data_IF_547055909964
#
_entry.id   IF_547055909964
#
_cell.length_a   1.000
_cell.length_b   1.000
_cell.length_c   1.000
_cell.angle_alpha   90.00
_cell.angle_beta   90.00
_cell.angle_gamma   90.00
#
_symmetry.space_group_name_H-M   'P 1'
#
loop_
_entity.id
_entity.type
_entity.pdbx_description
1 polymer ?
#
# COMPACT_ATOMS: atom_id res chain seq x y z
N UNK A 1 70.57 -13.57 -2.30
CA UNK A 1 69.32 -13.42 -1.08
C UNK A 1 68.32 -12.93 -2.62
N UNK A 2 67.26 -13.58 -2.88
CA UNK A 2 66.24 -13.71 -3.59
C UNK A 2 64.82 -13.02 -2.71
N UNK A 3 64.51 -12.34 -2.82
CA UNK A 3 62.86 -11.86 -2.26
C UNK A 3 61.95 -12.24 -2.71
N UNK A 4 61.20 -13.20 -2.04
CA UNK A 4 59.98 -13.62 -2.46
C UNK A 4 58.87 -12.82 -1.76
N UNK A 5 57.86 -11.76 -2.78
CA UNK A 5 57.14 -11.41 -2.66
C UNK A 5 55.63 -12.27 -2.48
N UNK A 6 55.06 -12.33 -1.75
CA UNK A 6 53.75 -13.57 -1.31
C UNK A 6 52.78 -12.49 -2.13
N UNK A 7 52.13 -12.23 -2.91
CA UNK A 7 50.78 -11.42 -2.77
C UNK A 7 49.68 -12.74 -2.48
N UNK A 8 49.37 -11.64 -1.26
CA UNK A 8 47.81 -12.33 -0.17
C UNK A 8 46.38 -11.90 -1.21
N UNK A 9 45.60 -12.53 -1.90
CA UNK A 9 44.68 -12.31 -2.46
C UNK A 9 43.65 -12.07 -1.50
N UNK A 10 42.83 -11.05 -1.34
CA UNK A 10 41.94 -10.83 -0.56
C UNK A 10 40.62 -11.30 -0.92
N UNK A 11 40.14 -12.31 -0.62
CA UNK A 11 38.41 -12.55 -1.30
C UNK A 11 37.87 -12.34 -0.61
N UNK A 12 37.17 -11.16 -0.93
CA UNK A 12 36.07 -10.53 -0.54
C UNK A 12 34.88 -11.65 -1.13
N UNK A 13 34.32 -11.85 0.14
CA UNK A 13 33.29 -13.01 0.14
C UNK A 13 31.76 -11.89 -0.10
N UNK A 14 31.24 -12.07 -1.32
CA UNK A 14 30.23 -11.53 -1.53
C UNK A 14 28.77 -12.18 -0.97
N UNK A 15 28.58 -11.64 0.43
CA UNK A 15 27.11 -12.17 1.10
C UNK A 15 26.52 -11.91 -0.38
N UNK A 16 25.23 -12.84 -0.71
CA UNK A 16 24.20 -12.32 -1.52
C UNK A 16 23.43 -11.21 -0.56
N UNK A 17 22.85 -10.42 -1.43
CA UNK A 17 21.58 -9.59 -0.96
C UNK A 17 20.37 -10.01 0.14
N UNK A 18 20.26 -10.36 1.09
CA UNK A 18 19.27 -10.57 1.51
C UNK A 18 17.85 -9.81 1.08
N UNK A 19 17.03 -10.57 0.39
CA UNK A 19 15.97 -9.83 0.02
C UNK A 19 15.19 -9.60 1.10
N UNK A 20 14.92 -8.41 2.17
CA UNK A 20 13.84 -7.87 2.54
C UNK A 20 12.73 -9.30 2.77
N UNK A 21 12.06 -9.72 3.71
CA UNK A 21 11.28 -10.75 3.80
C UNK A 21 9.68 -9.95 3.42
N UNK A 22 8.69 -10.35 2.72
CA UNK A 22 7.67 -10.04 2.27
C UNK A 22 6.67 -9.05 3.83
N UNK A 23 6.48 -7.93 3.61
CA UNK A 23 6.07 -7.27 5.09
C UNK A 23 4.97 -8.42 5.53
N UNK A 24 4.60 -8.69 6.55
CA UNK A 24 3.08 -8.92 6.89
C UNK A 24 2.38 -8.13 7.98
N UNK A 25 1.00 -7.85 7.32
CA UNK A 25 0.39 -7.02 8.58
C UNK A 25 -0.69 -7.35 8.66
N UNK A 26 -1.09 -7.00 10.21
CA UNK A 26 -2.91 -7.24 10.47
C UNK A 26 -3.59 -5.97 10.22
N UNK A 27 -4.91 -6.16 10.21
CA UNK A 27 -5.49 -5.10 10.47
C UNK A 27 -7.36 -5.59 10.85
N UNK A 28 -7.70 -4.42 11.67
CA UNK A 28 -8.96 -4.73 12.42
C UNK A 28 -9.38 -3.60 12.59
N UNK A 29 -10.90 -3.00 12.89
CA UNK A 29 -11.41 -1.82 13.72
C UNK A 29 -12.30 -2.35 14.45
N UNK A 30 -13.25 -1.45 14.71
CA UNK A 30 -14.46 -1.65 15.73
C UNK A 30 -13.79 -2.64 17.15
N UNK A 31 -12.94 -1.45 18.06
CA UNK A 31 -12.18 -2.51 18.63
C UNK A 31 -12.32 -2.50 20.12
N UNK A 32 -11.66 -1.70 20.69
CA UNK A 32 -12.12 -1.55 22.73
C UNK A 32 -13.70 -0.92 22.81
N UNK A 33 -14.06 -2.01 23.80
CA UNK A 33 -15.23 -1.24 23.98
C UNK A 33 -15.40 -0.44 25.21
N UNK A 34 -16.49 0.71 25.47
CA UNK A 34 -16.47 1.61 26.59
C UNK A 34 -16.30 0.23 27.89
N UNK A 35 -15.75 1.15 28.70
CA UNK A 35 -15.31 0.29 30.35
C UNK A 35 -16.92 0.68 31.03
N UNK A 36 -17.91 1.26 30.69
CA UNK A 36 -19.16 1.68 31.02
C UNK A 36 -20.55 0.24 30.11
N UNK A 37 -19.45 -0.47 28.98
CA UNK A 37 -20.45 -1.29 28.29
C UNK A 37 -20.62 -2.37 29.70
N UNK A 38 -22.32 -2.95 29.76
CA UNK A 38 -22.47 -4.41 30.31
C UNK A 38 -21.57 -5.16 30.21
N UNK A 39 -21.04 -5.28 28.77
CA UNK A 39 -20.31 -6.61 28.19
C UNK A 39 -19.17 -6.76 28.65
N UNK A 40 -18.37 -5.35 29.34
CA UNK A 40 -17.02 -4.95 29.32
C UNK A 40 -16.18 -6.39 29.88
N UNK A 41 -16.71 -6.70 31.24
CA UNK A 41 -16.53 -7.40 32.15
C UNK A 41 -14.91 -7.80 32.55
N UNK A 42 -14.82 -6.61 32.87
CA UNK A 42 -12.88 -5.88 33.29
C UNK A 42 -12.10 -6.20 32.21
N UNK A 43 -12.38 -5.87 31.30
CA UNK A 43 -11.63 -6.12 29.76
C UNK A 43 -11.27 -7.60 29.22
N UNK A 44 -12.56 -8.56 29.59
CA UNK A 44 -12.32 -9.70 28.90
C UNK A 44 -13.30 -10.35 28.22
N UNK A 45 -14.59 -9.27 28.38
CA UNK A 45 -15.70 -9.11 27.30
C UNK A 45 -16.33 -10.41 28.01
N UNK A 46 -17.72 -10.52 26.76
CA UNK A 46 -18.64 -12.34 26.78
C UNK A 46 -18.37 -12.91 25.72
N UNK A 47 -18.82 -13.77 25.30
CA UNK A 47 -18.96 -14.69 24.22
C UNK A 47 -19.65 -13.37 23.70
N UNK A 48 -19.09 -12.78 21.97
CA UNK A 48 -19.25 -12.07 20.68
C UNK A 48 -18.97 -10.46 20.74
N UNK A 49 -18.77 -10.49 22.39
CA UNK A 49 -18.73 -9.09 22.78
C UNK A 49 -17.63 -8.48 23.57
N UNK A 50 -16.83 -7.67 23.52
CA UNK A 50 -16.05 -6.30 24.26
C UNK A 50 -14.52 -7.41 24.12
N UNK A 51 -14.31 -8.48 23.36
CA UNK A 51 -12.96 -9.10 23.00
C UNK A 51 -11.74 -8.81 22.23
N UNK A 52 -11.79 -7.50 22.79
CA UNK A 52 -10.59 -6.71 22.68
C UNK A 52 -9.43 -7.01 23.30
N UNK A 53 -9.35 -8.07 24.37
CA UNK A 53 -7.62 -8.68 24.61
C UNK A 53 -7.67 -9.65 24.04
N UNK A 54 -9.08 -10.70 23.40
CA UNK A 54 -8.15 -11.99 22.70
C UNK A 54 -8.03 -11.06 21.44
N UNK A 55 -8.57 -10.28 21.14
CA UNK A 55 -8.09 -10.05 18.95
C UNK A 55 -7.04 -9.72 19.29
N UNK A 56 -6.44 -8.50 20.06
CA UNK A 56 -5.04 -7.99 20.76
C UNK A 56 -3.97 -9.01 20.64
N UNK A 57 -4.19 -10.32 21.66
CA UNK A 57 -3.32 -11.79 21.86
C UNK A 57 -3.06 -12.21 20.44
N UNK A 58 -4.31 -12.37 19.62
CA UNK A 58 -3.49 -12.99 18.61
C UNK A 58 -2.34 -12.47 17.68
N UNK A 59 -2.21 -10.87 18.15
CA UNK A 59 -0.92 -10.19 17.16
C UNK A 59 0.52 -10.14 17.91
N UNK A 60 0.35 -10.86 19.29
CA UNK A 60 1.68 -10.48 19.82
C UNK A 60 2.47 -11.99 19.74
N UNK A 61 3.66 -11.46 19.56
CA UNK A 61 4.83 -12.50 18.85
C UNK A 61 4.42 -13.11 17.58
N UNK A 62 3.55 -12.34 16.58
CA UNK A 62 3.25 -12.95 15.38
C UNK A 62 3.70 -12.53 14.38
N UNK A 63 5.10 -11.34 15.00
CA UNK A 63 6.18 -11.34 13.88
C UNK A 63 5.18 -10.41 12.50
N UNK A 64 4.55 -9.17 13.12
CA UNK A 64 4.20 -8.33 11.92
C UNK A 64 4.94 -7.12 12.16
N UNK A 65 4.65 -6.42 10.95
CA UNK A 65 5.68 -5.17 10.11
C UNK A 65 4.97 -3.50 11.05
N UNK A 66 3.30 -4.35 10.53
CA UNK A 66 2.45 -3.12 10.85
C UNK A 66 1.48 -3.81 11.47
N UNK A 67 0.29 -2.88 11.92
CA UNK A 67 -1.59 -3.23 12.37
C UNK A 67 -1.90 -1.80 12.28
N UNK A 68 -2.89 -2.12 11.28
CA UNK A 68 -3.41 -1.09 10.95
C UNK A 68 -4.79 -0.95 11.35
N UNK A 69 -4.97 0.31 11.94
CA UNK A 69 -6.76 0.25 12.79
C UNK A 69 -7.21 1.08 11.96
N UNK A 70 -8.48 0.11 11.42
CA UNK A 70 -9.49 0.62 10.72
C UNK A 70 -10.53 1.49 11.50
N UNK A 71 -10.13 2.12 12.50
CA UNK A 71 -10.97 3.38 13.34
C UNK A 71 -11.87 2.78 14.21
N UNK A 72 -12.42 3.07 15.05
CA UNK A 72 -13.47 3.26 16.17
C UNK A 72 -12.60 2.51 17.05
N UNK A 73 -11.39 2.52 17.14
CA UNK A 73 -10.35 2.30 18.06
C UNK A 73 -10.55 1.99 19.49
N UNK A 74 -11.32 3.41 20.07
CA UNK A 74 -11.94 2.94 21.61
C UNK A 74 -13.60 3.49 21.77
N UNK A 75 -14.55 2.79 22.15
CA UNK A 75 -15.81 2.90 21.98
C UNK A 75 -15.92 3.90 23.31
N UNK A 76 -16.68 4.82 24.20
CA UNK A 76 -17.74 4.97 23.06
C UNK A 76 -17.85 6.42 22.68
N UNK A 77 -16.83 7.24 22.93
CA UNK A 77 -16.82 8.63 22.50
C UNK A 77 -15.27 8.97 22.39
N UNK A 78 -14.29 8.17 22.16
CA UNK A 78 -13.07 7.95 21.83
C UNK A 78 -11.78 9.11 23.29
N UNK A 79 -12.61 9.21 24.08
CA UNK A 79 -11.72 9.82 25.17
C UNK A 79 -10.64 9.47 26.10
N UNK A 80 -9.81 10.27 26.24
CA UNK A 80 -8.21 9.71 26.23
C UNK A 80 -7.94 8.63 27.86
N UNK A 81 -8.90 9.26 28.37
CA UNK A 81 -9.26 8.31 29.84
C UNK A 81 -9.14 6.84 29.32
N UNK A 82 -10.53 6.57 28.37
CA UNK A 82 -10.62 5.42 28.54
C UNK A 82 -9.71 4.71 27.09
N UNK A 83 -8.96 5.25 26.30
CA UNK A 83 -7.81 4.82 25.38
C UNK A 83 -6.89 4.17 26.74
N UNK A 84 -6.37 4.75 27.66
CA UNK A 84 -5.69 5.02 28.81
C UNK A 84 -6.34 3.29 29.92
N UNK A 85 -6.94 3.35 30.03
CA UNK A 85 -7.97 2.36 30.67
C UNK A 85 -8.13 0.86 30.16
N UNK A 86 -8.40 1.36 29.05
CA UNK A 86 -9.15 -0.05 28.30
C UNK A 86 -7.79 -0.41 26.41
N UNK A 87 -7.67 0.35 25.76
CA UNK A 87 -6.83 0.07 24.69
C UNK A 87 -5.56 -0.07 24.88
N UNK A 88 -5.02 0.96 26.14
CA UNK A 88 -3.63 0.83 26.45
C UNK A 88 -3.72 -0.42 26.92
N UNK A 89 -4.07 -1.32 28.00
CA UNK A 89 -3.52 -2.46 28.55
C UNK A 89 -3.82 -3.69 27.38
N UNK A 90 -4.24 -3.27 25.96
CA UNK A 90 -4.89 -4.45 25.10
C UNK A 90 -4.16 -4.23 24.00
N UNK A 91 -4.58 -3.30 23.09
CA UNK A 91 -3.89 -3.43 21.48
C UNK A 91 -3.05 -2.07 21.84
N UNK A 92 -2.93 -1.70 22.83
CA UNK A 92 -1.50 -0.63 23.07
C UNK A 92 -0.47 -1.27 23.17
N UNK A 93 -0.77 -2.48 23.58
CA UNK A 93 0.70 -3.43 23.67
C UNK A 93 1.39 -3.63 22.53
N UNK A 94 0.83 -3.03 21.49
CA UNK A 94 1.66 -3.44 19.95
C UNK A 94 2.56 -1.97 19.68
N UNK A 95 2.43 -1.18 20.77
CA UNK A 95 3.93 -0.03 20.56
C UNK A 95 3.44 0.46 19.22
N UNK A 96 4.81 0.28 18.41
CA UNK A 96 5.10 1.15 17.54
C UNK A 96 4.99 0.52 16.13
N UNK A 97 4.15 -0.35 16.47
CA UNK A 97 3.22 -1.17 15.24
C UNK A 97 2.34 -0.47 14.65
N UNK A 98 1.35 0.50 15.72
CA UNK A 98 -0.33 1.11 15.23
C UNK A 98 0.15 1.84 14.23
N UNK A 99 -0.62 1.84 13.34
CA UNK A 99 -0.92 2.33 12.38
C UNK A 99 -2.65 3.55 12.27
N UNK A 100 -3.14 3.94 13.17
CA UNK A 100 -4.00 4.32 13.32
C UNK A 100 -4.60 5.25 12.10
N UNK A 101 -5.98 4.60 11.47
CA UNK A 101 -6.95 5.73 11.68
C UNK A 101 -8.14 5.73 12.04
N UNK A 102 -9.22 7.29 11.90
CA UNK A 102 -10.28 7.45 13.42
C UNK A 102 -11.04 6.94 12.61
N UNK A 103 -12.06 6.70 13.81
CA UNK A 103 -13.61 6.35 12.98
C UNK A 103 -14.61 7.41 13.57
N UNK A 104 -15.99 6.99 13.93
CA UNK A 104 -16.83 8.06 14.40
C UNK A 104 -17.33 8.22 15.49
N UNK A 105 -16.87 7.35 16.38
CA UNK A 105 -16.35 7.39 17.96
C UNK A 105 -15.42 8.21 18.47
N UNK A 106 -14.38 7.96 17.76
CA UNK A 106 -13.14 9.44 18.02
C UNK A 106 -13.51 10.73 18.19
N UNK A 107 -14.33 10.75 16.93
CA UNK A 107 -15.16 12.65 16.60
C UNK A 107 -16.32 12.42 17.78
N UNK A 108 -16.69 11.46 18.68
CA UNK A 108 -17.49 12.05 19.52
C UNK A 108 -17.27 13.22 20.96
N UNK A 109 -15.76 12.65 20.82
CA UNK A 109 -14.71 13.95 21.64
C UNK A 109 -14.77 15.08 20.90
N UNK A 110 -14.30 16.36 21.15
CA UNK A 110 -14.38 17.43 20.31
C UNK A 110 -13.05 17.47 19.48
N UNK A 111 -12.97 17.05 18.07
CA UNK A 111 -11.53 17.14 17.39
C UNK A 111 -10.94 15.79 17.25
N UNK A 112 -11.62 14.78 18.18
CA UNK A 112 -10.94 13.44 18.24
C UNK A 112 -9.66 13.96 19.11
N UNK A 113 -9.94 14.72 20.26
CA UNK A 113 -8.71 14.48 20.69
C UNK A 113 -8.06 13.62 21.46
N UNK A 114 -8.92 13.51 22.41
CA UNK A 114 -8.26 11.74 22.66
C UNK A 114 -8.13 10.82 22.25
N UNK A 115 -8.09 10.81 20.79
CA UNK A 115 -7.40 10.04 19.86
C UNK A 115 -6.49 10.63 18.89
N UNK A 116 -5.84 11.60 18.73
CA UNK A 116 -4.73 12.67 19.01
C UNK A 116 -3.78 12.64 20.17
N UNK A 117 -4.04 12.69 21.07
CA UNK A 117 -3.93 13.01 22.51
C UNK A 117 -2.79 11.44 22.49
N UNK A 118 -4.02 10.20 22.29
CA UNK A 118 -3.04 8.58 22.49
C UNK A 118 -2.07 8.14 21.74
N UNK A 119 -2.05 8.26 19.95
CA UNK A 119 -1.35 8.20 19.12
C UNK A 119 -0.20 9.49 19.21
N UNK A 120 -0.69 10.47 19.10
CA UNK A 120 0.78 11.37 19.00
C UNK A 120 1.10 11.44 17.68
N UNK A 121 1.96 11.66 17.13
CA UNK A 121 2.71 11.07 15.10
C UNK A 121 1.97 10.41 14.60
N UNK A 122 1.81 9.34 14.67
CA UNK A 122 1.30 7.81 14.67
C UNK A 122 0.19 8.26 14.01
N UNK A 123 -0.69 9.18 14.45
CA UNK A 123 -1.91 9.78 14.00
C UNK A 123 -2.01 10.55 12.85
N UNK A 124 -1.13 10.90 11.91
CA UNK A 124 -0.67 11.56 11.35
C UNK A 124 -0.99 13.25 11.97
N UNK A 125 -1.20 14.17 11.31
CA UNK A 125 -0.86 15.52 11.60
C UNK A 125 -2.46 15.77 11.91
N UNK A 126 -2.63 16.38 13.53
CA UNK A 126 -3.93 16.97 14.21
C UNK A 126 -4.68 17.54 13.74
N UNK A 127 -5.98 17.33 13.45
CA UNK A 127 -6.70 17.69 12.68
C UNK A 127 -7.26 17.46 11.12
N UNK A 128 -6.42 16.40 10.67
CA UNK A 128 -6.56 15.65 9.65
C UNK A 128 -6.66 14.20 9.63
N UNK A 129 -5.56 14.03 10.24
CA UNK A 129 -5.79 12.35 10.25
C UNK A 129 -5.68 11.35 9.16
N UNK A 130 -5.42 11.62 8.29
CA UNK A 130 -4.87 10.81 7.04
C UNK A 130 -3.38 11.51 7.11
N UNK A 131 -2.71 10.51 6.21
CA UNK A 131 -1.31 10.08 6.27
C UNK A 131 -1.03 8.66 5.36
N UNK A 132 0.63 8.74 4.71
CA UNK A 132 0.97 7.59 4.04
C UNK A 132 2.22 7.21 4.46
N UNK A 133 2.55 5.69 4.04
CA UNK A 133 3.98 5.24 4.62
C UNK A 133 4.24 3.92 3.28
N UNK A 134 5.20 3.97 2.82
CA UNK A 134 5.97 2.61 2.31
C UNK A 134 5.74 1.80 3.00
N UNK A 135 5.91 0.35 2.81
CA UNK A 135 6.06 -0.96 3.25
C UNK A 135 6.76 -1.70 2.40
N UNK A 136 7.64 -2.12 2.35
CA UNK A 136 8.27 -3.06 1.14
C UNK A 136 8.18 -2.49 -0.39
N UNK A 137 7.22 -3.04 -0.85
CA UNK A 137 7.00 -2.73 -2.52
C UNK A 137 5.43 -2.00 -2.71
N UNK A 138 4.98 -1.78 -1.04
CA UNK A 138 3.88 -1.00 -0.94
C UNK A 138 3.56 0.06 -0.50
N UNK A 139 2.68 1.04 -1.48
CA UNK A 139 2.36 2.33 -0.69
C UNK A 139 1.11 1.96 0.14
N UNK A 140 0.83 2.41 1.24
CA UNK A 140 -0.20 1.99 2.23
C UNK A 140 -0.64 3.71 2.08
N UNK A 141 -1.86 4.14 2.27
CA UNK A 141 -2.95 4.99 2.83
C UNK A 141 -3.34 5.00 3.83
N UNK A 142 -3.92 5.72 4.42
CA UNK A 142 -4.47 5.96 5.88
C UNK A 142 -5.51 7.61 5.30
N UNK A 143 -6.76 7.04 5.41
CA UNK A 143 -7.58 8.08 5.05
C UNK A 143 -8.30 8.33 6.59
N UNK A 144 -9.26 9.58 6.03
CA UNK A 144 -10.36 9.87 7.48
C UNK A 144 -11.35 10.00 7.25
N UNK A 145 -12.39 9.41 7.26
CA UNK A 145 -13.74 9.08 6.38
C UNK A 145 -14.80 10.16 7.43
N UNK A 146 -14.26 10.76 8.76
CA UNK A 146 -15.02 11.76 8.91
C UNK A 146 -15.06 12.96 8.10
N UNK A 147 -15.77 13.05 6.88
CA UNK A 147 -16.14 13.85 6.03
C UNK A 147 -16.83 15.38 7.05
N UNK A 148 -17.33 15.60 7.57
CA UNK A 148 -17.62 16.18 8.31
C UNK A 148 -16.96 17.12 9.14
N UNK A 149 -15.79 16.63 9.75
CA UNK A 149 -15.05 17.46 10.77
C UNK A 149 -13.78 17.54 10.07
N UNK A 150 -13.67 17.20 9.22
CA UNK A 150 -11.93 17.55 8.36
C UNK A 150 -12.28 18.52 6.58
N UNK A 151 -13.48 19.14 6.92
CA UNK A 151 -13.46 19.61 5.46
C UNK A 151 -14.30 19.27 3.77
N UNK A 152 -14.48 17.90 4.40
CA UNK A 152 -15.16 17.05 2.87
C UNK A 152 -14.30 16.07 3.21
N UNK A 153 -14.86 14.99 2.12
CA UNK A 153 -14.05 13.65 1.44
C UNK A 153 -14.92 13.75 -0.32
N UNK A 154 -14.94 14.82 -0.60
CA UNK A 154 -15.85 15.10 -2.14
C UNK A 154 -14.88 15.47 -2.93
N UNK A 155 -14.96 15.87 -4.32
CA UNK A 155 -13.97 16.73 -5.04
C UNK A 155 -13.45 18.00 -4.13
N UNK A 156 -12.48 18.42 -4.85
CA UNK A 156 -11.93 19.74 -4.08
C UNK A 156 -11.68 19.66 -2.15
N UNK A 157 -11.95 18.66 -1.41
CA UNK A 157 -11.79 18.95 -0.22
C UNK A 157 -9.67 18.48 0.28
N UNK A 158 -9.84 18.98 0.70
CA UNK A 158 -8.37 19.34 1.29
C UNK A 158 -7.51 17.28 1.05
N UNK A 159 -8.41 16.66 1.49
CA UNK A 159 -8.06 15.21 1.58
C UNK A 159 -8.16 14.52 0.55
N UNK A 160 -8.54 15.17 -0.37
CA UNK A 160 -8.92 14.00 -1.80
C UNK A 160 -7.43 14.75 -2.87
N UNK A 161 -7.91 16.09 -2.69
CA UNK A 161 -6.52 16.70 -2.71
C UNK A 161 -5.35 16.16 -2.54
N UNK A 162 -4.78 15.96 -1.49
CA UNK A 162 -3.78 15.66 -0.89
C UNK A 162 -3.56 13.80 -1.00
N UNK A 163 -4.48 13.55 -0.98
CA UNK A 163 -5.16 11.67 -2.22
C UNK A 163 -4.39 11.75 -2.90
N UNK A 164 -4.76 12.61 -4.35
CA UNK A 164 -3.89 12.24 -5.78
C UNK A 164 -3.08 13.00 -6.23
N UNK A 165 -2.18 13.72 -4.97
CA UNK A 165 -0.77 14.02 -4.99
C UNK A 165 -0.07 13.13 -4.56
N UNK A 166 -0.49 12.60 -3.39
CA UNK A 166 0.25 11.81 -2.70
C UNK A 166 0.43 10.55 -3.82
N UNK A 167 -0.63 9.61 -4.08
CA UNK A 167 -0.78 8.64 -5.37
C UNK A 167 0.61 8.92 -6.30
N UNK A 168 0.88 10.36 -6.91
CA UNK A 168 1.17 10.69 -7.87
C UNK A 168 2.71 10.48 -7.58
N UNK A 169 2.71 11.27 -5.97
CA UNK A 169 4.36 11.04 -5.84
C UNK A 169 5.26 9.71 -5.61
N UNK A 170 3.81 8.35 -5.09
CA UNK A 170 4.19 7.21 -4.99
C UNK A 170 4.03 6.69 -5.98
N UNK A 171 4.33 6.33 -6.80
CA UNK A 171 3.86 5.46 -8.15
C UNK A 171 4.71 3.81 -7.61
N UNK A 172 4.07 3.04 -6.61
CA UNK A 172 4.43 2.44 -6.72
C UNK A 172 3.67 0.90 -7.11
N UNK A 173 4.40 -0.12 -7.11
CA UNK A 173 3.57 -1.63 -8.23
C UNK A 173 2.15 -1.45 -7.27
N UNK A 174 2.04 -1.88 -5.62
CA UNK A 174 0.83 -1.84 -5.26
C UNK A 174 0.42 -0.96 -4.06
N UNK A 175 -0.40 -0.72 -4.19
CA UNK A 175 -1.36 0.53 -3.43
C UNK A 175 -2.84 -0.74 -2.54
N UNK A 176 -2.13 -0.25 -1.26
CA UNK A 176 -3.62 -0.31 0.22
C UNK A 176 -3.91 0.53 0.31
N UNK A 177 -5.37 0.95 0.68
CA UNK A 177 -5.70 2.21 1.00
C UNK A 177 -6.99 1.48 2.32
N UNK A 178 -6.81 2.15 4.01
CA UNK A 178 -7.89 1.89 4.36
C UNK A 178 -8.18 3.03 5.38
N UNK A 179 -9.25 2.86 6.11
CA UNK A 179 -10.34 4.36 6.62
C UNK A 179 -11.51 3.72 7.05
N UNK A 180 -12.56 3.93 8.17
CA UNK A 180 -13.55 3.17 8.51
C UNK A 180 -14.32 3.24 8.00
N UNK A 181 -15.73 4.14 7.75
CA UNK A 181 -16.49 3.97 6.62
C UNK A 181 -16.64 3.17 5.41
N UNK A 182 -16.96 1.86 5.06
CA UNK A 182 -17.79 1.25 4.01
C UNK A 182 -17.92 1.85 2.68
N UNK A 183 -17.44 1.96 1.70
CA UNK A 183 -18.55 2.49 0.28
C UNK A 183 -19.07 1.57 0.04
N UNK A 184 -19.01 -0.23 0.16
CA UNK A 184 -19.70 -1.08 -0.30
C UNK A 184 -19.59 -2.05 1.50
N UNK A 185 -20.86 -2.34 1.69
CA UNK A 185 -21.09 -3.54 2.85
C UNK A 185 -22.59 -4.00 3.15
N UNK A 186 -22.46 -5.20 2.91
CA UNK A 186 -23.76 -6.27 3.18
C UNK A 186 -24.28 -5.95 5.01
N UNK A 187 -23.73 -5.18 5.79
CA UNK A 187 -23.97 -4.84 7.54
C UNK A 187 -25.05 -3.94 7.49
N UNK A 188 -25.25 -3.54 8.55
CA UNK A 188 -26.33 -2.79 9.41
C UNK A 188 -25.92 -1.91 8.55
N UNK A 189 -24.80 -0.91 7.94
CA UNK A 189 -24.53 0.67 7.97
C UNK A 189 -25.52 0.44 5.86
N UNK A 190 -24.61 -0.56 5.84
CA UNK A 190 -24.48 -0.58 4.02
C UNK A 190 -23.55 0.15 2.96
N UNK A 191 -23.88 0.09 1.92
CA UNK A 191 -22.94 1.25 1.27
C UNK A 191 -23.79 2.66 1.45
N UNK A 192 -22.03 3.24 0.94
CA UNK A 192 -22.47 4.60 1.12
C UNK A 192 -21.23 5.48 0.07
N UNK A 193 -22.05 6.40 -0.07
CA UNK A 193 -21.38 7.14 -1.33
C UNK A 193 -20.65 7.99 -1.28
N UNK A 194 -20.38 8.08 0.18
CA UNK A 194 -19.81 9.74 0.65
C UNK A 194 -18.44 9.42 0.23
N UNK A 195 -17.82 8.19 0.25
CA UNK A 195 -16.26 7.54 -0.19
C UNK A 195 -16.04 7.24 -1.64
N UNK A 196 -17.15 7.70 -3.08
CA UNK A 196 -17.12 7.40 -4.26
C UNK A 196 -15.97 8.37 -4.37
N UNK A 197 -15.88 9.51 -4.22
CA UNK A 197 -14.53 9.93 -4.66
C UNK A 197 -13.18 9.39 -3.80
N UNK A 198 -13.15 9.10 -2.83
CA UNK A 198 -11.87 8.34 -2.46
C UNK A 198 -11.93 6.99 -3.39
N UNK A 199 -13.01 6.42 -3.80
CA UNK A 199 -13.04 5.20 -4.16
C UNK A 199 -12.05 4.88 -5.88
N UNK A 200 -13.27 6.13 -6.49
CA UNK A 200 -12.23 6.91 -7.54
C UNK A 200 -11.25 7.09 -7.71
N UNK A 201 -10.31 7.98 -7.26
CA UNK A 201 -9.28 8.63 -7.03
C UNK A 201 -8.42 7.15 -6.86
N UNK A 202 -8.55 6.10 -6.05
CA UNK A 202 -7.12 5.02 -5.91
C UNK A 202 -7.67 4.23 -6.91
N UNK A 203 -9.26 3.90 -7.63
CA UNK A 203 -9.44 3.13 -8.98
C UNK A 203 -8.34 3.60 -9.93
N UNK A 204 -8.26 4.70 -10.46
CA UNK A 204 -8.06 5.58 -11.63
C UNK A 204 -6.62 5.31 -10.94
N UNK A 205 -5.91 5.39 -10.10
CA UNK A 205 -4.63 5.43 -9.65
C UNK A 205 -3.89 3.75 -9.68
N UNK A 206 -5.14 2.85 -9.71
CA UNK A 206 -4.66 1.45 -10.45
C UNK A 206 -4.58 0.48 -8.96
N UNK A 207 -4.82 1.09 -7.58
CA UNK A 207 -5.46 0.83 -6.04
C UNK A 207 -5.25 -0.92 -6.25
N UNK A 208 -4.96 -1.26 -4.94
CA UNK A 208 -5.50 -3.20 -5.50
C UNK A 208 -6.02 -3.08 -4.43
N UNK A 209 -6.01 -2.78 -2.41
CA UNK A 209 -6.90 -2.78 -1.66
C UNK A 209 -7.74 -1.83 -1.36
N UNK A 210 -8.80 -1.82 -0.33
CA UNK A 210 -9.38 -0.92 0.62
C UNK A 210 -9.60 -2.24 1.68
N UNK A 211 -9.54 -1.78 2.87
CA UNK A 211 -9.62 -2.23 4.25
C UNK A 211 -10.33 -0.89 4.76
N UNK A 212 -11.59 -1.46 5.50
CA UNK A 212 -12.56 -0.53 6.83
C UNK A 212 -13.39 -1.56 7.22
N UNK A 213 -13.77 -0.73 8.66
CA UNK A 213 -14.77 -1.32 9.74
C UNK A 213 -15.69 -0.87 9.90
N UNK A 214 -16.11 -0.21 10.66
CA UNK A 214 -17.67 0.36 10.90
C UNK A 214 -18.71 -0.70 11.63
N UNK A 215 -19.21 -1.70 9.87
CA UNK A 215 -19.56 -2.44 10.34
C UNK A 215 -18.79 -4.15 11.06
N UNK A 216 -19.19 -4.08 11.94
CA UNK A 216 -18.90 -5.20 12.99
C UNK A 216 -18.98 -6.47 12.61
N UNK A 217 -18.42 -6.47 11.45
CA UNK A 217 -18.40 -7.94 11.13
C UNK A 217 -17.51 -8.14 9.59
N UNK A 218 -17.08 -9.25 9.47
CA UNK A 218 -15.98 -9.57 8.49
C UNK A 218 -16.70 -9.55 6.74
N UNK A 219 -16.61 -8.95 5.89
CA UNK A 219 -16.98 -9.18 4.54
C UNK A 219 -15.53 -9.19 3.78
N UNK A 220 -15.54 -9.90 2.56
CA UNK A 220 -14.83 -9.72 1.47
C UNK A 220 -15.71 -9.46 0.16
N UNK A 221 -14.80 -8.67 -0.61
CA UNK A 221 -15.87 -8.70 -1.86
C UNK A 221 -14.59 -8.65 -2.56
N UNK A 222 -14.97 -9.35 -4.19
CA UNK A 222 -14.36 -9.05 -5.27
C UNK A 222 -13.84 -8.00 -5.83
N UNK A 223 -13.15 -8.02 -6.90
CA UNK A 223 -12.32 -6.81 -7.17
C UNK A 223 -13.75 -6.13 -7.81
N UNK A 224 -13.55 -4.93 -7.55
CA UNK A 224 -14.71 -4.04 -8.24
C UNK A 224 -14.45 -2.71 -8.81
N UNK A 225 -14.91 -1.95 -9.79
CA UNK A 225 -15.28 -0.62 -9.92
C UNK A 225 -15.44 0.08 -9.19
N UNK A 226 -15.56 1.50 -9.19
CA UNK A 226 -16.53 2.38 -8.72
C UNK A 226 -17.82 2.75 -8.31
N UNK A 227 -18.15 1.66 -9.26
CA UNK A 227 -20.16 1.82 -9.61
C UNK A 227 -20.39 0.35 -8.78
N UNK A 228 -19.41 -0.75 -8.23
CA UNK A 228 -19.45 -1.81 -7.45
C UNK A 228 -20.02 -2.78 -8.61
N UNK A 229 -19.50 -3.06 -9.50
CA UNK A 229 -19.24 -4.10 -10.73
C UNK A 229 -18.63 -4.87 -10.26
N UNK A 230 -18.34 -6.12 -10.78
CA UNK A 230 -17.12 -6.69 -10.65
C UNK A 230 -16.13 -6.26 -11.99
N UNK A 231 -14.94 -6.34 -11.49
CA UNK A 231 -13.62 -6.03 -12.28
C UNK A 231 -12.49 -6.46 -11.81
N UNK A 232 -12.28 -7.93 -12.55
CA UNK A 232 -11.54 -8.99 -12.20
C UNK A 232 -9.71 -8.02 -12.75
N UNK A 233 -10.23 -7.47 -13.76
CA UNK A 233 -8.74 -6.85 -14.57
C UNK A 233 -8.22 -5.53 -13.94
N UNK A 234 -9.02 -4.71 -13.09
CA UNK A 234 -8.87 -3.06 -12.22
C UNK A 234 -9.44 -3.02 -11.26
N UNK A 235 -10.03 -3.67 -10.72
CA UNK A 235 -10.94 -3.26 -9.92
C UNK A 235 -10.56 -3.62 -8.54
N UNK A 236 -10.92 -2.89 -7.29
CA UNK A 236 -10.05 -2.82 -5.86
C UNK A 236 -10.75 -3.87 -5.34
N UNK A 237 -9.88 -4.89 -3.95
CA UNK A 237 -10.63 -6.00 -3.47
C UNK A 237 -11.01 -4.70 -2.39
N UNK A 238 -11.99 -4.79 -1.79
CA UNK A 238 -12.73 -4.41 -0.52
C UNK A 238 -12.83 -5.67 0.86
N UNK A 239 -11.97 -5.41 1.99
CA UNK A 239 -12.13 -6.03 3.14
C UNK A 239 -13.44 -5.17 4.36
N UNK A 240 -13.93 -5.35 4.88
CA UNK A 240 -14.51 -4.93 5.91
C UNK A 240 -13.91 -5.77 6.78
N UNK A 241 -13.34 -5.16 7.84
CA UNK A 241 -13.13 -5.60 8.83
C UNK A 241 -12.85 -5.28 10.60
N UNK A 242 -14.54 -5.16 10.22
CA UNK A 242 -14.69 -4.41 11.93
C UNK A 242 -15.38 -5.86 13.07
N UNK A 243 -13.99 -6.14 13.25
CA UNK A 243 -14.25 -7.63 14.13
C UNK A 243 -12.85 -7.69 15.18
N UNK A 244 -12.48 -6.22 15.48
CA UNK A 244 -10.90 -6.04 16.38
C UNK A 244 -11.63 -6.54 18.33
N UNK A 245 -12.95 -6.07 18.11
CA UNK A 245 -13.68 -7.22 19.65
C UNK A 245 -14.74 -6.07 20.08
N UNK A 246 -15.38 -4.83 19.69
CA UNK A 246 -16.76 -4.51 20.59
C UNK A 246 -17.59 -5.40 20.13
N UNK A 247 -18.07 -5.85 19.11
CA UNK A 247 -18.91 -7.20 19.13
C UNK A 247 -19.21 -6.89 17.69
N UNK A 248 -19.94 -8.38 17.30
CA UNK A 248 -20.34 -8.72 16.15
C UNK A 248 -22.15 -9.08 15.85
N UNK A 249 -22.33 -8.15 14.41
CA UNK A 249 -23.32 -7.94 14.10
C UNK A 249 -23.60 -8.63 12.88
N UNK A 250 -25.59 -8.84 12.98
CA UNK A 250 -25.46 -9.43 11.38
C UNK A 250 -25.77 -8.68 10.50
N UNK A 251 -25.60 -9.40 9.43
CA UNK A 251 -25.68 -9.15 7.74
C UNK A 251 -27.12 -8.25 7.93
N UNK A 252 -27.69 -7.33 7.09
CA UNK A 252 -28.87 -6.96 6.43
C UNK A 252 -29.30 -7.46 5.27
N UNK A 253 -28.61 -7.14 4.05
CA UNK A 253 -28.55 -7.51 2.94
C UNK A 253 -27.50 -7.80 2.21
N UNK A 254 -27.05 -8.83 1.58
CA UNK A 254 -26.14 -9.48 0.85
C UNK A 254 -25.79 -8.24 -0.28
N UNK A 255 -24.99 -8.02 -0.77
CA UNK A 255 -24.84 -7.08 -1.69
C UNK A 255 -23.69 -7.74 -2.69
N UNK A 256 -23.66 -7.67 -4.20
CA UNK A 256 -23.27 -8.11 -5.28
C UNK A 256 -21.70 -7.97 -5.19
N UNK A 257 -21.15 -8.93 -5.37
CA UNK A 257 -19.45 -9.49 -5.61
C UNK A 257 -19.27 -9.49 -4.25
N UNK A 258 -19.97 -9.75 -3.16
CA UNK A 258 -19.60 -10.01 -1.93
C UNK A 258 -19.49 -12.01 -1.54
N UNK A 259 -18.06 -12.24 -1.59
CA UNK A 259 -17.39 -13.35 -1.73
C UNK A 259 -17.45 -14.25 -0.07
N UNK A 260 -16.96 -13.58 0.53
CA UNK A 260 -17.09 -14.36 1.93
C UNK A 260 -17.48 -13.15 3.15
N UNK A 261 -18.27 -14.09 3.94
CA UNK A 261 -18.82 -13.00 5.38
C UNK A 261 -18.76 -14.16 6.66
N UNK A 262 -18.54 -13.22 7.70
CA UNK A 262 -18.61 -13.77 8.87
C UNK A 262 -19.06 -12.69 9.95
N UNK A 263 -19.91 -12.65 10.63
CA UNK A 263 -20.68 -12.33 11.76
C UNK A 263 -20.70 -13.12 13.00
N UNK A 264 -19.73 -13.88 13.32
CA UNK A 264 -20.20 -14.49 14.56
C UNK A 264 -18.35 -14.79 15.36
N UNK A 265 -17.48 -14.71 14.96
CA UNK A 265 -16.02 -15.06 15.20
C UNK A 265 -15.09 -13.43 15.18
N UNK A 266 -15.50 -13.33 16.68
CA UNK A 266 -14.01 -11.75 16.32
C UNK A 266 -12.82 -12.36 16.31
N UNK A 267 -12.40 -11.45 15.18
CA UNK A 267 -10.77 -11.43 14.79
C UNK A 267 -9.96 -10.65 14.09
N UNK A 268 -8.82 -11.50 13.35
CA UNK A 268 -8.43 -10.20 12.47
C UNK A 268 -7.47 -10.45 10.92
N UNK A 269 -7.63 -9.36 10.24
CA UNK A 269 -7.12 -9.79 8.93
C UNK A 269 -5.57 -9.86 9.31
N UNK A 270 -5.48 -10.81 8.65
CA UNK A 270 -3.85 -11.06 8.53
C UNK A 270 -3.41 -10.63 6.87
N UNK A 271 -2.52 -9.91 6.15
CA UNK A 271 -1.74 -9.62 4.79
C UNK A 271 -0.62 -9.99 4.74
N UNK A 272 0.64 -10.41 3.89
CA UNK A 272 1.27 -10.55 3.03
C UNK A 272 1.53 -9.83 2.11
N UNK A 273 2.28 -8.78 2.04
CA UNK A 273 2.32 -7.96 1.39
C UNK A 273 3.30 -8.55 0.47
N UNK A 274 3.65 -9.07 -0.88
CA UNK A 274 4.37 -9.03 -1.59
C UNK A 274 4.70 -8.37 -2.91
N UNK A 275 5.96 -8.14 -3.42
CA UNK A 275 6.37 -7.41 -4.42
C UNK A 275 5.51 -6.98 -5.97
N UNK A 276 4.69 -7.80 -6.22
CA UNK A 276 3.55 -8.01 -7.15
C UNK A 276 2.15 -8.59 -6.58
N UNK A 277 1.98 -8.39 -5.39
CA UNK A 277 0.29 -9.55 -5.18
C UNK A 277 0.66 -9.32 -3.45
N UNK A 278 -0.61 -10.24 -3.01
CA UNK A 278 -0.83 -10.01 -1.71
C UNK A 278 -1.72 -11.59 -1.26
N UNK A 279 -1.06 -11.88 0.31
CA UNK A 279 -2.00 -13.37 0.61
C UNK A 279 -2.72 -12.78 1.97
N UNK A 280 -3.80 -13.21 1.90
CA UNK A 280 -4.87 -13.01 3.20
C UNK A 280 -5.50 -14.32 4.13
N UNK A 281 -5.26 -14.12 5.35
CA UNK A 281 -6.00 -15.07 6.47
C UNK A 281 -6.81 -14.34 7.13
N UNK A 282 -7.93 -14.80 7.70
CA UNK A 282 -8.71 -13.87 8.61
C UNK A 282 -7.99 -14.97 9.74
N UNK A 283 -7.62 -14.32 11.24
CA UNK A 283 -7.52 -14.92 12.12
C UNK A 283 -8.56 -14.70 13.22
N UNK A 284 -9.33 -15.77 13.49
CA UNK A 284 -10.37 -15.85 14.55
C UNK A 284 -9.92 -15.78 15.88
N UNK A 285 -9.95 -15.01 16.45
CA UNK A 285 -10.19 -15.62 18.36
C UNK A 285 -10.52 -17.20 18.71
N UNK A 286 -9.51 -17.61 19.40
CA UNK A 286 -9.78 -19.06 20.21
C UNK A 286 -11.05 -19.61 20.55
N UNK A 287 -11.58 -20.39 19.83
CA UNK A 287 -12.77 -21.03 19.61
C UNK A 287 -13.35 -21.02 18.08
N UNK A 288 -13.25 -19.64 17.38
CA UNK A 288 -13.52 -18.97 16.43
C UNK A 288 -13.63 -20.33 15.39
N UNK A 289 -14.60 -20.75 14.18
CA UNK A 289 -14.48 -21.46 13.40
C UNK A 289 -14.72 -20.52 12.45
N UNK A 290 -14.56 -19.73 11.90
CA UNK A 290 -14.60 -19.10 10.52
C UNK A 290 -12.97 -19.02 9.84
N UNK A 291 -12.93 -19.34 8.87
CA UNK A 291 -11.57 -19.07 8.31
C UNK A 291 -11.88 -18.74 6.73
N UNK A 292 -11.24 -17.56 6.23
CA UNK A 292 -11.27 -16.83 5.31
C UNK A 292 -9.31 -16.75 4.58
N UNK A 293 -9.24 -17.42 3.72
CA UNK A 293 -7.41 -17.39 2.85
C UNK A 293 -7.88 -17.30 1.64
N UNK A 294 -6.58 -16.77 1.50
CA UNK A 294 -6.45 -16.77 -0.46
C UNK A 294 -5.64 -15.72 -0.90
N UNK A 295 -4.98 -15.45 -2.05
CA UNK A 295 -4.13 -14.12 -2.70
C UNK A 295 -4.71 -13.95 -4.02
N UNK A 296 -4.46 -12.09 -4.21
CA UNK A 296 -4.61 -11.49 -5.47
C UNK A 296 -3.04 -10.90 -5.70
N UNK A 297 -2.99 -11.04 -7.13
CA UNK A 297 -2.18 -9.74 -7.57
C UNK A 297 -2.29 -8.42 -7.66
N UNK A 298 -0.99 -7.69 -7.68
CA UNK A 298 -1.20 -6.29 -8.09
C UNK A 298 -1.78 -5.66 -9.38
N UNK A 299 -2.54 -4.79 -9.24
CA UNK A 299 -2.69 -4.21 -11.01
C UNK A 299 -1.32 -3.39 -12.04
N UNK A 300 -0.50 -2.86 -10.44
CA UNK A 300 0.56 -2.78 -11.38
C UNK A 300 1.65 -3.67 -11.12
N UNK A 301 2.04 -4.84 -10.59
CA UNK A 301 2.87 -5.41 -10.04
C UNK A 301 4.34 -4.90 -11.11
N UNK A 302 5.20 -4.88 -10.27
CA UNK A 302 6.51 -4.50 -11.06
C UNK A 302 6.46 -5.18 -11.84
N UNK A 303 6.63 -4.06 -13.01
CA UNK A 303 6.51 -4.28 -14.46
C UNK A 303 8.47 -3.92 -14.55
N UNK A 304 9.14 -5.00 -14.38
CA UNK A 304 10.70 -5.13 -14.11
C UNK A 304 11.45 -4.76 -15.29
N UNK A 305 10.05 -4.49 -16.51
CA UNK A 305 10.48 -4.53 -17.70
C UNK A 305 10.40 -2.90 -18.15
N UNK A 306 9.83 -1.99 -17.55
CA UNK A 306 9.80 -0.65 -17.20
C UNK A 306 10.50 -0.37 -16.01
N UNK A 307 11.03 0.95 -16.44
CA UNK A 307 11.80 2.46 -15.17
C UNK A 307 10.56 3.64 -15.13
N UNK A 308 9.99 4.37 -14.43
CA UNK A 308 9.30 5.14 -14.34
C UNK A 308 10.31 6.15 -13.85
N UNK A 309 10.85 7.52 -14.44
CA UNK A 309 11.35 8.49 -13.79
C UNK A 309 10.52 9.82 -14.03
N UNK A 310 11.39 10.94 -12.86
CA UNK A 310 10.08 12.27 -12.63
C UNK A 310 8.94 11.56 -12.53
N UNK A 311 9.20 11.35 -11.15
CA UNK A 311 7.51 10.88 -10.58
C UNK A 311 6.85 10.37 -11.29
N UNK A 312 7.22 9.39 -11.94
CA UNK A 312 5.85 8.69 -12.73
C UNK A 312 6.04 9.23 -14.45
N UNK A 313 6.31 10.59 -14.65
CA UNK A 313 6.07 11.46 -16.01
C UNK A 313 6.64 10.17 -17.31
N UNK A 314 8.02 9.77 -17.31
CA UNK A 314 8.47 8.80 -17.93
C UNK A 314 8.62 7.80 -17.98
N UNK A 315 8.25 6.90 -18.78
CA UNK A 315 8.20 5.60 -18.76
C UNK A 315 9.47 5.32 -19.65
N UNK A 316 10.59 4.35 -18.96
CA UNK A 316 11.80 3.66 -19.78
C UNK A 316 11.15 2.11 -20.15
N UNK A 317 11.37 1.95 -21.07
CA UNK A 317 11.77 0.63 -21.59
C UNK A 317 12.69 0.13 -22.89
N UNK A 318 13.64 -0.91 -22.49
CA UNK A 318 14.06 -1.09 -23.51
C UNK A 318 14.21 -3.10 -24.02
N UNK A 319 14.36 -3.44 -25.01
CA UNK A 319 14.56 -4.83 -25.63
C UNK A 319 16.05 -5.23 -25.82
N UNK A 320 16.40 -6.42 -25.41
CA UNK A 320 17.52 -6.69 -26.41
C UNK A 320 17.88 -8.10 -27.47
N UNK A 321 18.45 -7.53 -28.16
CA UNK A 321 18.80 -8.88 -29.04
C UNK A 321 20.21 -9.57 -28.93
N UNK A 322 20.86 -10.66 -29.17
CA UNK A 322 21.52 -11.19 -28.34
C UNK A 322 22.63 -11.60 -30.28
N UNK A 323 23.83 -12.41 -30.49
CA UNK A 323 24.29 -12.91 -31.47
C UNK A 323 23.77 -13.91 -32.25
N UNK A 324 22.82 -14.61 -32.01
CA UNK A 324 22.03 -15.76 -32.13
C UNK A 324 20.88 -15.49 -32.47
N UNK A 325 20.47 -13.80 -32.33
CA UNK A 325 19.04 -13.42 -32.67
C UNK A 325 17.87 -13.70 -31.68
N UNK A 326 18.18 -14.18 -30.47
CA UNK A 326 17.36 -13.88 -28.97
C UNK A 326 16.72 -12.62 -28.95
N UNK A 327 15.60 -12.33 -28.53
CA UNK A 327 15.51 -11.05 -27.86
C UNK A 327 14.76 -11.16 -26.47
N UNK A 328 14.61 -10.55 -26.01
CA UNK A 328 14.03 -10.48 -24.56
C UNK A 328 13.67 -8.75 -23.69
N UNK A 329 12.82 -8.68 -23.08
CA UNK A 329 12.79 -7.33 -22.17
C UNK A 329 14.36 -7.02 -21.80
N UNK A 330 14.59 -5.72 -21.49
CA UNK A 330 15.12 -5.45 -20.39
C UNK A 330 14.61 -5.39 -19.28
N UNK A 331 15.54 -5.44 -17.98
CA UNK A 331 14.46 -5.32 -16.66
C UNK A 331 15.34 -4.60 -16.09
N UNK A 332 14.34 -4.00 -14.96
CA UNK A 332 14.67 -2.79 -14.10
C UNK A 332 16.08 -3.54 -12.53
N UNK A 333 16.62 -2.76 -12.46
CA UNK A 333 17.06 -3.29 -11.17
C UNK A 333 16.72 -2.02 -10.33
N UNK A 334 16.58 -3.17 -8.93
CA UNK A 334 16.30 -1.98 -8.11
C UNK A 334 17.53 -2.08 -7.00
N UNK A 335 17.28 -0.75 -6.54
CA UNK A 335 16.15 0.57 -6.44
C UNK A 335 16.99 1.30 -7.56
N UNK A 336 15.73 2.38 -8.45
CA UNK A 336 15.99 3.02 -8.86
C UNK A 336 15.80 4.52 -8.65
N UNK A 337 16.48 5.36 -8.73
CA UNK A 337 15.91 7.23 -8.27
C UNK A 337 15.17 8.01 -9.19
N UNK A 338 14.63 8.72 -8.48
CA UNK A 338 13.62 9.68 -9.31
C UNK A 338 14.32 9.98 -10.53
N UNK A 339 15.38 10.44 -11.03
CA UNK A 339 15.84 11.28 -12.15
C UNK A 339 16.51 9.88 -12.92
N UNK A 340 16.91 8.60 -12.68
CA UNK A 340 18.07 7.43 -13.26
C UNK A 340 17.37 6.22 -12.77
N UNK A 341 17.77 5.41 -13.74
CA UNK A 341 17.25 4.03 -14.05
C UNK A 341 18.74 3.32 -14.73
N UNK A 342 18.90 1.91 -13.95
CA UNK A 342 19.67 0.78 -14.06
C UNK A 342 18.72 -0.29 -14.95
N UNK A 343 19.07 -0.73 -16.39
CA UNK A 343 18.40 -1.86 -16.68
C UNK A 343 19.80 -3.08 -16.85
N UNK A 344 19.28 -4.29 -16.45
CA UNK A 344 19.77 -5.96 -17.14
C UNK A 344 18.92 -6.43 -18.01
N UNK A 345 19.92 -7.10 -18.66
CA UNK A 345 19.30 -8.01 -19.88
C UNK A 345 19.15 -9.22 -19.96
N UNK A 346 20.32 -9.90 -19.28
CA UNK A 346 20.07 -11.38 -18.84
C UNK A 346 20.50 -11.84 -17.62
N UNK A 347 20.53 -11.63 -16.72
CA UNK A 347 20.63 -11.49 -15.05
C UNK A 347 20.73 -10.14 -13.98
N UNK A 348 20.32 -10.41 -13.21
CA UNK A 348 20.14 -9.24 -12.25
C UNK A 348 21.18 -8.69 -11.49
N UNK A 349 22.39 -9.01 -11.30
CA UNK A 349 23.70 -9.06 -10.98
C UNK A 349 24.72 -7.95 -12.44
N UNK A 350 24.08 -8.06 -13.18
CA UNK A 350 24.82 -7.60 -14.30
C UNK A 350 23.70 -6.60 -15.12
N UNK A 351 24.24 -5.23 -14.67
CA UNK A 351 23.41 -4.17 -15.26
C UNK A 351 24.14 -3.37 -16.73
N UNK A 352 23.64 -3.48 -17.37
CA UNK A 352 24.02 -3.15 -18.89
C UNK A 352 23.50 -1.99 -19.37
N UNK A 353 22.38 -1.19 -18.59
CA UNK A 353 21.91 0.49 -19.34
C UNK A 353 21.86 0.96 -18.06
N UNK A 354 22.18 2.22 -17.82
CA UNK A 354 21.88 3.55 -17.33
C UNK A 354 20.86 4.36 -18.19
N UNK A 355 20.05 4.68 -17.77
CA UNK A 355 19.14 5.37 -18.29
C UNK A 355 19.02 6.81 -17.19
N UNK A 356 19.29 8.28 -17.90
CA UNK A 356 18.45 9.32 -16.90
C UNK A 356 17.47 10.08 -18.10
N UNK A 357 16.45 10.49 -17.08
CA UNK A 357 15.37 11.34 -17.72
C UNK A 357 15.42 13.03 -17.00
N UNK A 358 16.40 14.16 -17.54
CA UNK A 358 16.43 14.95 -16.50
C UNK A 358 15.64 16.31 -17.43
N UNK A 359 14.79 17.06 -16.27
CA UNK A 359 14.95 18.12 -16.35
C UNK A 359 15.23 19.36 -16.54
N UNK A 360 14.90 20.05 -17.92
CA UNK A 360 15.81 21.12 -18.55
C UNK A 360 14.55 22.42 -18.51
N UNK A 361 13.79 22.42 -18.12
CA UNK A 361 12.46 23.27 -18.50
C UNK A 361 12.54 24.64 -18.34
N UNK A 362 13.21 24.56 -17.21
CA UNK A 362 14.04 26.22 -16.63
C UNK A 362 15.06 26.38 -17.53
N UNK A 363 15.88 25.75 -18.58
CA UNK A 363 17.31 26.12 -19.10
C UNK A 363 16.77 26.55 -20.44
N UNK A 364 15.93 25.83 -21.68
CA UNK A 364 15.66 25.52 -22.56
C UNK A 364 14.09 25.41 -23.28
N UNK A 365 13.78 25.04 -22.06
CA UNK A 365 12.07 24.74 -22.16
C UNK A 365 11.95 23.00 -22.54
N UNK A 366 13.00 21.88 -22.53
CA UNK A 366 13.16 20.49 -22.62
C UNK A 366 13.42 19.79 -21.73
N UNK A 367 12.63 18.43 -21.62
CA UNK A 367 13.39 17.42 -21.49
C UNK A 367 14.01 16.77 -21.93
N UNK A 368 15.57 15.74 -20.91
CA UNK A 368 16.77 15.83 -21.64
C UNK A 368 16.83 14.55 -21.21
N UNK A 369 16.91 13.57 -22.13
CA UNK A 369 17.21 11.88 -22.18
C UNK A 369 18.98 11.49 -22.59
N UNK A 370 19.68 10.92 -21.48
CA UNK A 370 20.63 10.21 -21.50
C UNK A 370 20.85 9.16 -21.37
N UNK A 371 21.71 8.10 -22.31
CA UNK A 371 21.97 6.85 -21.44
C UNK A 371 23.05 6.48 -21.77
N UNK A 372 23.78 5.34 -21.50
CA UNK A 372 24.61 4.33 -21.75
C UNK A 372 24.92 3.02 -21.29
N UNK A 373 25.00 2.25 -22.69
CA UNK A 373 24.90 0.82 -22.21
C UNK A 373 26.46 0.02 -22.38
N UNK A 374 26.84 -0.67 -21.23
CA UNK A 374 27.98 -1.68 -21.43
C UNK A 374 28.07 -2.60 -21.81
N UNK A 375 27.19 -2.66 -23.16
CA UNK A 375 26.69 -4.06 -24.03
C UNK A 375 27.32 -4.38 -25.80
N UNK A 376 27.73 -4.92 -25.83
CA UNK A 376 27.71 -4.80 -27.64
C UNK A 376 26.50 -5.84 -28.09
N UNK A 377 25.62 -6.45 -27.11
CA UNK A 377 24.23 -7.18 -28.09
C UNK A 377 23.58 -5.80 -28.10
N UNK A 378 22.61 -6.01 -29.37
CA UNK A 378 21.91 -5.07 -29.57
C UNK A 378 20.35 -4.91 -29.03
N UNK A 379 20.35 -3.43 -29.05
CA UNK A 379 19.05 -2.76 -28.21
C UNK A 379 18.56 -1.98 -29.14
N UNK A 380 16.67 -2.05 -28.06
CA UNK A 380 16.03 -0.75 -28.11
C UNK A 380 15.71 -0.13 -27.10
N UNK A 381 16.28 1.16 -26.83
CA UNK A 381 15.20 1.93 -25.43
C UNK A 381 14.27 2.71 -25.94
N UNK A 382 13.14 2.96 -25.46
CA UNK A 382 11.92 3.78 -25.38
C UNK A 382 11.71 4.54 -24.28
N UNK A 383 11.94 5.63 -24.54
CA UNK A 383 11.10 6.58 -23.15
C UNK A 383 9.88 7.53 -23.89
N UNK A 384 8.96 6.86 -22.89
CA UNK A 384 7.59 7.46 -23.19
C UNK A 384 7.37 8.36 -22.30
N UNK A 385 6.83 9.93 -23.01
CA UNK A 385 6.06 10.90 -22.04
C UNK A 385 4.70 10.24 -21.61
N UNK A 386 4.37 9.75 -20.68
CA UNK A 386 3.03 9.52 -20.33
C UNK A 386 1.67 10.59 -20.09
N UNK A 387 2.02 11.26 -20.15
CA UNK A 387 0.70 12.57 -20.11
C UNK A 387 1.02 13.08 -21.42
N UNK A 388 1.79 12.90 -22.55
CA UNK A 388 1.18 13.13 -23.64
C UNK A 388 1.39 11.68 -24.75
N UNK A 389 1.92 11.16 -24.35
CA UNK A 389 1.84 9.57 -25.39
C UNK A 389 2.81 10.21 -26.26
N UNK A 390 4.16 10.94 -26.48
CA UNK A 390 4.62 11.26 -27.17
C UNK A 390 6.25 9.90 -26.89
N UNK A 391 7.20 9.50 -27.67
CA UNK A 391 8.04 8.33 -27.47
C UNK A 391 9.30 9.65 -28.11
N UNK A 392 10.44 9.19 -27.37
CA UNK A 392 11.73 8.54 -28.01
C UNK A 392 12.06 7.66 -28.04
N UNK A 393 12.46 6.96 -29.45
CA UNK A 393 13.46 6.11 -29.49
C UNK A 393 14.98 5.96 -29.77
N UNK A 394 15.51 4.51 -29.64
CA UNK A 394 17.34 4.95 -29.51
C UNK A 394 17.35 3.15 -29.81
N UNK A 395 18.65 3.07 -30.31
CA UNK A 395 19.01 1.80 -30.88
C UNK A 395 20.22 1.94 -31.07
N UNK A 396 20.82 0.46 -30.55
CA UNK A 396 22.75 0.17 -30.90
C UNK A 396 21.99 -1.61 -31.69
N UNK A 397 22.88 -1.07 -33.02
CA UNK A 397 22.69 -3.07 -33.39
C UNK A 397 23.23 -3.83 -32.29
N UNK A 398 23.37 -5.17 -32.42
CA UNK A 398 24.70 -6.44 -32.00
C UNK A 398 25.94 -5.97 -33.17
N UNK A 399 27.09 -6.57 -31.94
CA UNK A 399 28.13 -6.40 -32.49
C UNK A 399 28.61 -4.90 -33.02
N UNK A 400 28.16 -3.53 -32.25
CA UNK A 400 29.00 -2.82 -31.87
C UNK A 400 29.04 -1.90 -30.65
N UNK A 401 30.04 -1.51 -30.12
CA UNK A 401 30.40 -1.01 -28.69
C UNK A 401 28.86 0.38 -28.90
N UNK A 402 28.19 -0.06 -27.91
CA UNK A 402 27.26 1.24 -27.60
C UNK A 402 27.66 2.49 -27.86
N UNK A 403 27.37 3.43 -28.45
CA UNK A 403 27.43 4.96 -27.87
C UNK A 403 26.43 5.78 -26.75
N UNK A 404 26.78 6.70 -26.16
CA UNK A 404 25.79 6.96 -25.54
C UNK A 404 24.94 8.12 -26.17
N UNK A 405 23.49 7.61 -25.97
CA UNK A 405 22.63 8.23 -25.95
C UNK A 405 22.59 9.63 -25.00
N UNK A 406 22.93 11.05 -25.69
CA UNK A 406 22.79 12.61 -25.77
C UNK A 406 21.68 13.17 -26.09
N UNK A 407 20.22 12.86 -26.02
CA UNK A 407 19.56 13.91 -26.37
C UNK A 407 18.67 14.69 -25.36
N UNK A 408 19.35 16.06 -25.88
CA UNK A 408 19.33 17.15 -25.09
C UNK A 408 17.66 18.00 -25.23
N UNK A 409 16.95 17.51 -26.08
CA UNK A 409 15.80 18.18 -26.84
C UNK A 409 14.56 16.98 -26.56
N UNK A 410 14.67 15.49 -25.63
CA UNK A 410 13.75 14.74 -26.40
C UNK A 410 12.49 15.18 -26.00
N UNK A 411 12.06 16.10 -25.29
CA UNK A 411 10.74 16.11 -25.12
C UNK A 411 10.44 17.54 -24.62
N UNK A 412 9.27 18.47 -25.22
CA UNK A 412 9.38 19.83 -25.04
C UNK A 412 8.62 20.07 -23.19
N UNK A 413 8.83 21.07 -22.82
CA UNK A 413 8.26 21.18 -21.51
C UNK A 413 6.55 21.70 -21.79
N UNK A 414 5.88 21.42 -20.63
CA UNK A 414 4.40 21.81 -20.53
C UNK A 414 4.22 23.44 -21.00
#
# INVERSE_FOLDING_TARGET
MKLCNALAALLLAWAPAAYAADPVVAAAGDISCDPADPNFNGGNGIAGACRQRATSDLLLGGGFDAVLLLGDNQYGDGALAKYQAVFAPTWGRLGPLLRPAPGNHEYQTPGASGYFDYFGPAAGERSRGWYSFDLGAWHVVSLNSNCAAIGGCGPGSPQLRWLADDLAAHPRACTLAYWHHPRFSSGLHGDDPAYDAFWRALYDAGADLVLVGHDHDYERFAPQDPSGRADPEHGIRQFVVGTGGQGMRSFVAVRPNSEARNSQDPGVLKLRLRAGGYDWEFLPIAGGAFTDRGSGGCHNPPDTASVFLAKGRFRVEASWRDFAGNTGPARAAAPASDGSGLLWFFAPAYWEMLVKVLDGCALDGHWRVYAAAATDVGWVLTVTDTWTDRQARYENPPGRTSPAVVDAKAFDCP
#
